data_IF_603655697238
#
_entry.id   IF_603655697238
#
_cell.length_a   1.000
_cell.length_b   1.000
_cell.length_c   1.000
_cell.angle_alpha   90.00
_cell.angle_beta   90.00
_cell.angle_gamma   90.00
#
_symmetry.space_group_name_H-M   'P 1'
#
loop_
_entity.id
_entity.type
_entity.pdbx_description
1 polymer ?
#
# COMPACT_ATOMS: atom_id res chain seq x y z
N UNK A 1 -35.87 -2.08 -30.23
CA UNK A 1 -34.68 -2.30 -30.42
C UNK A 1 -34.34 -2.16 -29.01
N UNK A 2 -33.83 -3.03 -27.94
CA UNK A 2 -33.26 -2.68 -26.78
C UNK A 2 -31.90 -1.70 -26.50
N UNK A 3 -31.81 -0.74 -26.02
CA UNK A 3 -30.78 -0.05 -25.84
C UNK A 3 -31.01 0.26 -24.52
N UNK A 4 -30.81 -0.98 -23.51
CA UNK A 4 -30.06 -0.32 -22.09
C UNK A 4 -28.91 -0.99 -21.45
N UNK A 5 -27.93 -0.32 -21.41
CA UNK A 5 -26.72 -0.03 -19.94
C UNK A 5 -25.78 -0.92 -20.64
N UNK A 6 -24.32 -0.60 -20.69
CA UNK A 6 -23.22 -1.02 -20.13
C UNK A 6 -22.23 0.08 -19.22
N UNK A 7 -22.46 0.37 -18.10
CA UNK A 7 -21.28 0.28 -17.23
C UNK A 7 -19.87 0.87 -17.57
N UNK A 8 -19.57 1.90 -18.01
CA UNK A 8 -18.16 2.48 -18.17
C UNK A 8 -17.47 3.95 -17.11
N UNK A 9 -18.70 4.63 -16.46
CA UNK A 9 -18.24 5.63 -15.70
C UNK A 9 -18.07 5.33 -13.78
N UNK A 10 -18.42 4.12 -13.51
CA UNK A 10 -18.15 3.85 -12.33
C UNK A 10 -16.46 3.88 -11.78
N UNK A 11 -15.30 3.17 -12.38
CA UNK A 11 -14.17 3.24 -12.19
C UNK A 11 -13.49 4.62 -12.13
N UNK A 12 -14.14 5.86 -12.49
CA UNK A 12 -13.78 7.38 -12.63
C UNK A 12 -14.34 7.78 -11.12
N UNK A 13 -15.12 7.97 -10.42
CA UNK A 13 -15.21 8.42 -9.94
C UNK A 13 -14.72 8.17 -8.71
N UNK A 14 -14.98 6.82 -8.41
CA UNK A 14 -14.27 6.19 -7.33
C UNK A 14 -12.54 6.65 -6.88
N UNK A 15 -12.04 7.68 -7.86
CA UNK A 15 -10.40 8.02 -7.82
C UNK A 15 -10.49 9.61 -6.82
N UNK A 16 -11.79 10.01 -6.47
CA UNK A 16 -11.46 11.72 -6.11
C UNK A 16 -12.12 11.55 -4.97
N UNK A 17 -12.60 10.84 -4.35
CA UNK A 17 -13.16 11.05 -2.97
C UNK A 17 -12.39 10.17 -1.80
N UNK A 18 -11.25 9.84 -2.37
CA UNK A 18 -10.54 8.79 -1.20
C UNK A 18 -9.28 9.37 -1.61
N UNK A 19 -8.88 10.73 -1.47
CA UNK A 19 -6.92 11.27 -1.30
C UNK A 19 -6.58 10.90 0.04
N UNK A 20 -7.38 10.90 1.22
CA UNK A 20 -6.96 11.05 2.63
C UNK A 20 -7.31 9.26 3.10
N UNK A 21 -8.25 8.60 2.34
CA UNK A 21 -7.71 6.65 3.35
C UNK A 21 -6.38 6.64 2.42
N UNK A 22 -5.72 6.41 1.42
CA UNK A 22 -4.43 5.57 1.13
C UNK A 22 -3.37 7.22 1.41
N UNK A 23 -3.64 8.00 2.27
CA UNK A 23 -2.28 9.13 2.89
C UNK A 23 -1.43 8.19 3.50
N UNK A 24 -0.24 9.02 3.15
CA UNK A 24 0.86 8.68 4.07
C UNK A 24 0.59 8.39 5.53
N UNK A 25 0.31 9.18 6.20
CA UNK A 25 0.08 9.42 7.56
C UNK A 25 -0.78 8.35 8.01
N UNK A 26 -1.88 7.96 6.92
CA UNK A 26 -2.54 6.42 7.35
C UNK A 26 -1.43 5.21 7.37
N UNK A 27 -0.91 5.44 6.44
CA UNK A 27 0.18 4.25 6.59
C UNK A 27 1.48 4.32 7.92
N UNK A 28 1.70 5.34 7.91
CA UNK A 28 2.35 5.34 9.42
C UNK A 28 1.59 4.75 10.37
N UNK A 29 0.54 5.46 10.52
CA UNK A 29 -0.47 4.65 12.11
C UNK A 29 -0.21 3.41 11.46
N UNK A 30 -1.18 2.46 10.59
CA UNK A 30 -0.84 1.11 10.34
C UNK A 30 0.24 0.41 10.56
N UNK A 31 1.69 1.10 10.32
CA UNK A 31 3.25 0.74 10.51
C UNK A 31 3.29 0.63 11.87
N UNK A 32 3.01 1.86 12.81
CA UNK A 32 3.25 1.49 14.49
C UNK A 32 2.26 1.03 15.05
N UNK A 33 0.65 0.32 14.25
CA UNK A 33 0.35 -0.77 15.15
C UNK A 33 0.94 -1.98 14.46
N UNK A 34 1.56 -2.24 13.68
CA UNK A 34 2.85 -3.57 13.99
C UNK A 34 3.45 -4.33 14.55
N UNK A 35 3.38 -5.18 15.70
CA UNK A 35 4.07 -5.55 16.79
C UNK A 35 5.24 -6.32 15.78
N UNK A 36 6.72 -6.45 16.02
CA UNK A 36 7.57 -7.14 16.23
C UNK A 36 8.06 -6.61 14.53
N UNK A 37 7.86 -5.11 14.01
CA UNK A 37 8.64 -4.61 13.23
C UNK A 37 10.01 -4.29 13.48
N UNK A 38 11.02 -4.58 12.81
CA UNK A 38 12.43 -4.14 12.65
C UNK A 38 12.80 -2.63 12.39
N UNK A 39 13.64 -1.78 13.12
CA UNK A 39 13.57 -0.73 12.75
C UNK A 39 14.10 -0.43 11.16
N UNK A 40 15.26 -1.55 10.37
CA UNK A 40 15.33 -1.15 9.04
C UNK A 40 14.05 -1.50 8.14
N UNK A 41 13.69 -2.66 8.48
CA UNK A 41 11.94 -2.58 7.73
C UNK A 41 11.13 -1.50 8.30
N UNK A 42 10.95 -0.71 8.97
CA UNK A 42 10.56 0.32 9.42
C UNK A 42 10.60 1.53 8.20
N UNK A 43 11.81 1.90 8.14
CA UNK A 43 12.52 2.91 7.51
C UNK A 43 12.38 2.43 6.12
N UNK A 44 12.72 1.12 5.65
CA UNK A 44 12.01 0.93 4.14
C UNK A 44 10.95 0.54 3.67
N UNK A 45 10.13 0.30 4.58
CA UNK A 45 8.45 0.88 4.70
C UNK A 45 7.92 2.25 4.18
N UNK A 46 8.72 3.32 4.90
CA UNK A 46 8.63 4.36 4.89
C UNK A 46 8.99 4.98 3.28
N UNK A 47 9.97 4.33 2.77
CA UNK A 47 10.44 4.59 1.65
C UNK A 47 9.97 4.06 0.37
N UNK A 48 8.74 2.72 0.74
CA UNK A 48 8.31 1.83 0.03
C UNK A 48 6.56 3.20 -0.52
N UNK A 49 6.48 3.81 0.41
CA UNK A 49 4.99 4.73 0.79
C UNK A 49 5.02 5.97 -0.22
N UNK A 50 5.91 6.39 -0.74
CA UNK A 50 6.39 7.34 -1.77
C UNK A 50 5.72 7.02 -2.63
N UNK A 51 5.55 5.24 -3.11
CA UNK A 51 4.10 5.06 -3.94
C UNK A 51 3.41 4.82 -4.03
N UNK A 52 2.31 5.83 -4.64
CA UNK A 52 0.32 5.74 -4.10
C UNK A 52 0.08 4.44 -3.99
N UNK A 53 0.45 3.56 -5.06
CA UNK A 53 0.04 1.88 -6.11
C UNK A 53 0.47 1.37 -4.20
N UNK A 54 1.74 1.38 -3.46
CA UNK A 54 2.01 0.26 -2.84
C UNK A 54 1.31 0.68 -1.24
N UNK A 55 1.00 1.86 -0.98
CA UNK A 55 -0.02 2.58 -0.07
C UNK A 55 -1.28 2.18 -0.25
N UNK A 56 -2.18 2.16 -1.25
CA UNK A 56 -3.17 1.14 -1.36
C UNK A 56 -3.65 -0.14 -1.18
N UNK A 57 -2.56 -0.61 -1.52
CA UNK A 57 -2.13 -2.11 -1.37
C UNK A 57 -2.12 -2.42 0.23
N UNK A 58 -1.34 -1.68 0.90
CA UNK A 58 -1.06 -1.96 2.47
C UNK A 58 -1.89 -1.80 3.22
N UNK A 59 -2.67 -0.56 3.01
CA UNK A 59 -3.77 0.06 4.16
C UNK A 59 -5.00 -0.88 3.76
N UNK A 60 -5.07 -1.63 2.27
CA UNK A 60 -6.09 -2.27 1.99
C UNK A 60 -5.93 -3.77 2.91
N UNK A 61 -4.99 -4.27 3.23
CA UNK A 61 -4.25 -5.54 3.90
C UNK A 61 -5.06 -5.46 4.82
N UNK A 62 -5.53 -6.40 5.77
CA UNK A 62 -5.33 -6.90 6.68
C UNK A 62 -3.94 -6.65 8.04
N UNK A 63 -4.46 -6.25 9.05
CA UNK A 63 -2.93 -5.93 9.75
C UNK A 63 -2.49 -7.20 9.87
N UNK A 64 -2.73 -8.56 9.87
CA UNK A 64 -2.40 -9.87 10.20
C UNK A 64 -1.23 -9.85 9.27
N UNK A 65 -1.61 -9.33 7.48
CA UNK A 65 -1.22 -9.70 6.58
C UNK A 65 0.34 -8.88 6.29
N UNK A 66 0.11 -7.66 6.89
CA UNK A 66 0.78 -6.34 7.02
C UNK A 66 2.24 -6.46 6.92
N UNK A 67 2.93 -7.25 8.20
CA UNK A 67 3.77 -7.46 8.30
C UNK A 67 4.37 -8.13 7.33
N UNK A 68 4.43 -9.52 7.03
CA UNK A 68 4.45 -10.63 5.93
C UNK A 68 4.59 -9.73 4.32
N UNK A 69 3.61 -9.10 4.32
CA UNK A 69 3.60 -8.56 2.81
C UNK A 69 4.87 -7.53 2.67
N UNK A 70 5.24 -6.81 3.90
CA UNK A 70 6.14 -5.52 4.29
C UNK A 70 7.47 -6.37 3.89
N UNK A 71 8.04 -7.48 4.60
CA UNK A 71 8.93 -8.56 4.52
C UNK A 71 8.97 -8.85 2.69
N UNK A 72 8.27 -9.33 2.35
CA UNK A 72 7.81 -9.67 1.16
C UNK A 72 8.68 -8.54 0.35
N UNK A 73 8.08 -7.26 0.44
CA UNK A 73 8.51 -5.94 -0.54
C UNK A 73 10.18 -5.64 -0.20
N UNK A 74 9.89 -5.19 1.05
CA UNK A 74 11.73 -4.85 1.18
C UNK A 74 12.43 -6.16 1.03
N UNK A 75 12.13 -6.88 1.42
CA UNK A 75 13.63 -8.19 0.85
C UNK A 75 13.86 -8.18 -0.46
N UNK A 76 13.07 -7.40 -1.12
CA UNK A 76 13.74 -7.38 -2.75
C UNK A 76 14.50 -5.97 -2.78
N UNK A 77 14.29 -5.11 -2.07
CA UNK A 77 15.03 -3.82 -1.94
C UNK A 77 16.76 -3.85 -0.99
N UNK A 78 17.26 -5.52 -1.41
CA UNK A 78 18.46 -5.40 -1.16
C UNK A 78 19.44 -5.14 -2.15
N UNK A 79 19.88 -4.06 -2.83
CA UNK A 79 21.34 -4.38 -3.54
C UNK A 79 21.60 -5.95 -3.42
N UNK A 80 21.83 -6.29 -4.27
CA UNK A 80 22.83 -7.68 -4.19
C UNK A 80 24.19 -6.84 -4.78
N UNK A 81 25.40 -7.28 -3.35
CA UNK A 81 26.33 -6.73 -3.71
C UNK A 81 27.08 -7.73 -4.60
N UNK A 82 27.55 -6.76 -5.46
CA UNK A 82 28.08 -7.15 -6.62
C UNK A 82 29.38 -7.59 -6.14
N UNK A 83 29.79 -8.99 -5.98
CA UNK A 83 30.58 -9.69 -5.53
C UNK A 83 31.30 -10.08 -7.12
#
# INVERSE_FOLDING_TARGET
MLEMISASKLRVVARTQDNNQFSITNCIKALDEIQGIDQSLYFAAVDLFDNSNQREIFLSLKCEKRLAWLQGKCKNASPVLVV
#
